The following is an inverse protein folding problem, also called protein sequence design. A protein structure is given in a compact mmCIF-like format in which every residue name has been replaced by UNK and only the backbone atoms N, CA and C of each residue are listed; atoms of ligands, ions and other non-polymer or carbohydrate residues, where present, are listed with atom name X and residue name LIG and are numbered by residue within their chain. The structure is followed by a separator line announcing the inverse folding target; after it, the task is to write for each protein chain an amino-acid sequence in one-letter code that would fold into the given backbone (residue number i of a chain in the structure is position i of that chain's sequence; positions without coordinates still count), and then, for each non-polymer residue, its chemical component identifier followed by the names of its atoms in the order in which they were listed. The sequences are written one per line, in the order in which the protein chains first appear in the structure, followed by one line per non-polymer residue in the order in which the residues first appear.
data_IF_443297074106
#
_entry.id   IF_443297074106
#
_cell.length_a   1.000
_cell.length_b   1.000
_cell.length_c   1.000
_cell.angle_alpha   90.00
_cell.angle_beta   90.00
_cell.angle_gamma   90.00
#
_symmetry.space_group_name_H-M   'P 1'
#
loop_
_entity.id
_entity.type
_entity.pdbx_description
1 polymer ?
#
# COMPACT_ATOMS: atom_id res chain seq x y z
N UNK A 1 17.14 -19.00 -19.59
CA UNK A 1 15.59 -18.98 -19.58
C UNK A 1 15.34 -18.22 -18.17
N UNK A 2 14.87 -17.21 -17.91
CA UNK A 2 14.18 -16.79 -16.96
C UNK A 2 12.26 -16.59 -16.63
N UNK A 3 12.34 -17.54 -15.97
CA UNK A 3 10.97 -17.31 -15.57
C UNK A 3 10.20 -16.06 -14.79
N UNK A 4 9.97 -14.96 -15.89
CA UNK A 4 8.65 -13.63 -15.43
C UNK A 4 7.90 -14.42 -14.17
N UNK A 5 8.07 -14.00 -13.06
CA UNK A 5 7.00 -14.55 -11.96
C UNK A 5 5.81 -13.46 -12.72
N UNK A 6 4.61 -13.43 -13.15
CA UNK A 6 3.59 -12.61 -13.01
C UNK A 6 2.84 -13.13 -12.27
N UNK A 7 2.54 -11.95 -11.45
CA UNK A 7 1.55 -12.41 -10.33
C UNK A 7 0.47 -11.55 -11.36
N UNK A 8 -0.27 -12.73 -10.72
CA UNK A 8 -1.79 -12.69 -11.17
C UNK A 8 -2.82 -12.62 -9.80
N UNK A 9 -2.89 -11.34 -9.29
CA UNK A 9 -3.96 -11.13 -8.58
C UNK A 9 -5.20 -11.01 -9.50
N UNK A 10 -6.61 -11.66 -8.85
CA UNK A 10 -7.57 -12.04 -9.57
C UNK A 10 -8.85 -11.13 -8.77
N UNK A 11 -9.19 -10.30 -8.71
CA UNK A 11 -10.36 -9.54 -8.14
C UNK A 11 -11.93 -9.83 -8.42
N UNK A 12 -12.40 -10.79 -7.96
CA UNK A 12 -13.66 -11.29 -8.42
C UNK A 12 -14.72 -10.50 -7.56
N UNK A 13 -15.65 -10.12 -8.04
CA UNK A 13 -17.12 -9.40 -6.61
C UNK A 13 -18.29 -10.07 -7.51
N UNK A 14 -19.17 -10.63 -6.83
CA UNK A 14 -20.42 -10.41 -6.40
C UNK A 14 -21.26 -9.36 -5.65
N UNK A 15 -22.49 -8.72 -6.19
CA UNK A 15 -23.17 -8.04 -5.59
C UNK A 15 -24.35 -9.09 -5.11
N UNK A 16 -24.22 -8.88 -3.49
CA UNK A 16 -25.31 -9.45 -2.94
C UNK A 16 -26.88 -8.67 -2.61
N UNK A 17 -26.77 -7.65 -2.83
CA UNK A 17 -28.07 -7.14 -2.65
C UNK A 17 -28.61 -6.36 -4.09
N UNK A 18 -29.48 -6.93 -3.78
CA UNK A 18 -31.05 -6.56 -4.90
C UNK A 18 -31.69 -5.01 -4.46
N UNK A 19 -30.84 -4.94 -3.33
CA UNK A 19 -31.78 -3.27 -2.60
C UNK A 19 -30.84 -2.54 -2.72
N UNK A 20 -30.90 -1.38 -3.28
CA UNK A 20 -29.56 -0.30 -3.65
C UNK A 20 -29.09 0.16 -1.87
N UNK A 21 -27.81 -0.11 -2.04
CA UNK A 21 -27.24 0.59 -0.96
C UNK A 21 -26.08 1.41 -2.03
N UNK A 22 -25.72 2.29 -2.02
CA UNK A 22 -24.74 3.01 -2.65
C UNK A 22 -23.70 2.44 -2.04
N UNK A 23 -22.76 1.10 -2.71
CA UNK A 23 -21.62 0.48 -2.55
C UNK A 23 -20.66 1.20 -3.71
N UNK A 24 -19.49 2.02 -3.20
CA UNK A 24 -18.44 2.17 -3.79
C UNK A 24 -17.12 1.10 -4.17
N UNK A 25 -16.85 0.98 -4.49
CA UNK A 25 -15.37 0.08 -4.38
C UNK A 25 -14.16 1.15 -5.20
N UNK A 26 -13.40 0.85 -4.73
CA UNK A 26 -12.29 1.51 -4.94
C UNK A 26 -11.11 0.66 -4.72
N UNK A 27 -10.38 0.47 -5.95
CA UNK A 27 -8.90 -0.01 -6.05
C UNK A 27 -7.53 0.86 -6.03
N UNK A 28 -6.66 1.01 -4.92
CA UNK A 28 -6.24 1.70 -5.11
C UNK A 28 -4.75 1.27 -3.93
N UNK A 29 -3.09 1.35 -4.76
CA UNK A 29 -2.10 0.92 -3.96
C UNK A 29 -2.31 -0.45 -3.59
N UNK A 30 -2.79 -1.32 -4.25
CA UNK A 30 -3.06 -2.67 -3.83
C UNK A 30 -3.82 -3.05 -2.90
N UNK A 31 -4.70 -2.24 -2.46
CA UNK A 31 -6.11 -2.27 -1.41
C UNK A 31 -7.25 -2.55 -2.08
N UNK A 32 -8.35 -3.08 -1.80
CA UNK A 32 -9.40 -2.92 -2.05
C UNK A 32 -10.26 -2.26 -0.74
N UNK A 33 -11.13 -1.26 -1.47
CA UNK A 33 -11.66 -0.09 -0.40
C UNK A 33 -13.43 -0.36 -1.00
N UNK A 34 -13.89 -0.84 0.38
CA UNK A 34 -15.69 -0.91 0.41
C UNK A 34 -16.22 0.54 1.13
N UNK A 35 -16.92 1.60 0.57
CA UNK A 35 -17.35 2.45 0.92
C UNK A 35 -19.00 2.40 0.74
N UNK A 36 -19.39 2.35 1.98
CA UNK A 36 -21.24 2.51 2.01
C UNK A 36 -21.24 3.38 3.03
N UNK A 37 -22.52 4.04 2.88
CA UNK A 37 -23.07 5.29 4.10
C UNK A 37 -22.08 6.57 4.15
N UNK A 38 -21.03 7.00 3.64
CA UNK A 38 -19.86 7.56 4.04
C UNK A 38 -19.20 7.26 4.81
N UNK A 39 -19.03 5.93 5.01
CA UNK A 39 -17.75 5.03 5.85
C UNK A 39 -16.94 3.87 5.09
N UNK A 40 -15.90 4.10 4.84
CA UNK A 40 -14.64 3.04 4.49
C UNK A 40 -13.95 2.32 5.12
N UNK A 41 -14.42 1.14 4.65
CA UNK A 41 -13.11 -0.47 5.38
C UNK A 41 -12.40 -1.02 4.24
N UNK A 42 -11.35 -1.24 4.90
CA UNK A 42 -10.75 -1.67 3.42
C UNK A 42 -10.78 -3.19 3.60
N UNK A 43 -11.33 -4.28 2.59
CA UNK A 43 -11.35 -5.65 2.57
C UNK A 43 -10.35 -6.16 1.88
N UNK A 44 -9.07 -5.76 1.03
CA UNK A 44 -7.82 -6.15 0.95
C UNK A 44 -6.77 -5.64 1.48
N UNK A 45 -5.47 -5.87 1.85
CA UNK A 45 -4.37 -5.27 2.22
C UNK A 45 -3.64 -4.65 1.27
N UNK A 46 -3.22 -3.32 1.47
CA UNK A 46 -2.06 -3.35 0.57
C UNK A 46 -0.84 -3.93 0.50
N UNK A 47 0.17 -3.79 -0.15
CA UNK A 47 1.45 -4.50 -0.06
C UNK A 47 2.46 -3.22 0.77
N UNK A 48 1.97 -2.66 1.62
CA UNK A 48 2.83 -2.22 2.95
C UNK A 48 2.40 -2.97 3.59
N UNK A 49 3.43 -3.31 4.36
CA UNK A 49 3.97 -4.10 5.86
C UNK A 49 4.44 -2.89 6.40
N UNK A 50 4.31 -3.02 7.91
CA UNK A 50 4.64 -2.95 9.40
C UNK A 50 4.89 -3.98 9.42
N UNK A 51 6.25 -4.71 10.37
CA UNK A 51 6.68 -5.74 11.10
C UNK A 51 7.28 -5.77 12.33
N UNK A 52 7.42 -5.87 12.92
CA UNK A 52 8.61 -6.69 13.69
C UNK A 52 9.90 -6.72 13.62
N UNK A 53 11.10 -6.09 13.68
CA UNK A 53 12.40 -6.35 12.94
C UNK A 53 13.34 -8.02 13.79
N UNK A 54 14.08 -7.98 13.29
CA UNK A 54 14.99 -9.14 13.87
C UNK A 54 15.33 -8.63 14.96
N UNK A 55 14.72 -8.95 16.17
CA UNK A 55 15.07 -8.85 17.54
C UNK A 55 14.11 -6.79 18.20
N UNK A 56 14.23 -6.93 19.22
CA UNK A 56 14.09 -5.51 20.15
C UNK A 56 14.08 -4.60 19.30
N UNK A 57 15.33 -4.35 18.47
CA UNK A 57 15.61 -2.89 18.51
C UNK A 57 16.09 -2.45 16.87
N UNK A 58 14.84 -3.39 16.12
CA UNK A 58 14.55 -2.46 14.95
C UNK A 58 13.21 -2.97 14.56
N UNK A 59 12.68 -2.67 13.39
CA UNK A 59 11.23 -2.20 12.82
C UNK A 59 11.67 -2.75 10.77
N UNK A 60 10.92 -3.30 10.70
CA UNK A 60 10.83 -3.56 8.71
C UNK A 60 9.60 -2.72 8.27
N UNK A 61 9.53 -1.65 7.46
CA UNK A 61 8.90 -1.59 6.65
C UNK A 61 9.52 -1.56 5.52
N UNK A 62 8.28 -2.24 4.14
CA UNK A 62 8.15 -2.56 3.08
C UNK A 62 6.91 -2.17 2.68
N UNK A 63 7.29 -1.21 1.44
CA UNK A 63 6.35 -0.27 0.82
C UNK A 63 5.99 -0.98 -0.76
N UNK A 64 5.32 -1.83 -1.07
CA UNK A 64 4.70 -2.27 -2.34
C UNK A 64 3.86 -1.40 -3.13
N UNK A 65 4.34 -0.44 -3.62
CA UNK A 65 3.34 0.30 -4.29
C UNK A 65 3.03 0.35 -5.60
N UNK A 66 1.64 0.06 -6.12
CA UNK A 66 1.35 -0.15 -7.27
C UNK A 66 0.90 1.35 -8.03
N UNK A 67 1.39 1.41 -8.77
CA UNK A 67 0.96 2.91 -10.14
C UNK A 67 0.03 2.14 -11.02
N UNK A 68 -1.22 2.86 -11.55
CA UNK A 68 -1.95 2.33 -12.74
C UNK A 68 -1.22 3.26 -13.57
N UNK A 69 -1.15 2.48 -14.55
CA UNK A 69 -1.13 2.78 -16.01
C UNK A 69 -2.24 2.56 -16.76
N UNK A 70 -3.31 3.37 -17.67
CA UNK A 70 -4.53 3.08 -18.10
C UNK A 70 -5.04 4.70 -18.37
N UNK A 71 -6.20 4.51 -19.16
CA UNK A 71 -7.31 5.29 -19.35
C UNK A 71 -7.79 5.49 -18.26
N UNK A 72 -8.27 6.65 -17.33
CA UNK A 72 -9.10 6.38 -16.39
C UNK A 72 -10.69 5.96 -16.95
N UNK A 73 -11.34 5.09 -16.58
CA UNK A 73 -12.90 4.66 -17.22
C UNK A 73 -13.91 4.54 -15.67
N UNK A 74 -15.26 5.17 -16.17
CA UNK A 74 -16.30 5.71 -15.22
C UNK A 74 -16.85 4.39 -16.08
N UNK A 75 -17.13 2.78 -15.01
CA UNK A 75 -17.58 2.10 -15.30
C UNK A 75 -19.92 2.74 -14.89
N UNK A 76 -20.46 1.93 -16.28
CA UNK A 76 -21.91 2.30 -15.53
C UNK A 76 -22.38 0.63 -14.85
N UNK A 77 -23.31 0.42 -13.99
CA UNK A 77 -23.74 -0.38 -13.03
C UNK A 77 -24.83 -1.21 -14.25
N UNK A 78 -24.97 -1.33 -15.85
CA UNK A 78 -25.65 -1.86 -16.47
C UNK A 78 -24.80 -2.70 -17.46
N UNK A 79 -23.48 -2.64 -17.68
CA UNK A 79 -22.35 -3.08 -18.74
C UNK A 79 -21.18 -3.37 -17.41
N UNK A 80 -21.53 -5.03 -18.19
CA UNK A 80 -20.26 -5.95 -18.07
C UNK A 80 -18.89 -5.56 -18.88
N UNK A 81 -18.11 -5.55 -18.02
CA UNK A 81 -16.69 -4.82 -18.55
C UNK A 81 -15.74 -5.63 -17.88
N UNK A 82 -14.28 -5.87 -18.65
CA UNK A 82 -13.67 -7.01 -17.81
C UNK A 82 -12.56 -5.97 -17.83
N UNK A 83 -11.67 -6.24 -16.49
CA UNK A 83 -11.03 -5.31 -16.00
C UNK A 83 -9.78 -6.47 -16.24
N UNK A 84 -8.48 -6.22 -16.67
CA UNK A 84 -7.67 -6.81 -16.73
C UNK A 84 -6.11 -5.80 -15.80
N UNK A 85 -6.06 -6.34 -14.75
CA UNK A 85 -4.83 -5.73 -14.43
C UNK A 85 -3.28 -6.51 -14.99
N UNK A 86 -2.78 -6.09 -15.15
CA UNK A 86 -1.19 -6.63 -15.62
C UNK A 86 -0.18 -6.27 -14.81
N UNK A 87 0.77 -6.26 -14.48
CA UNK A 87 1.94 -6.14 -13.93
C UNK A 87 3.32 -7.01 -14.15
N UNK A 88 4.35 -6.29 -14.87
CA UNK A 88 5.38 -7.37 -15.20
C UNK A 88 6.76 -7.08 -14.41
N UNK A 89 7.13 -6.59 -13.64
CA UNK A 89 7.95 -6.52 -12.40
C UNK A 89 7.69 -5.38 -11.23
N UNK A 90 8.16 -5.78 -9.99
CA UNK A 90 8.50 -4.59 -9.38
C UNK A 90 9.82 -3.77 -9.31
N UNK A 91 10.08 -2.76 -9.28
CA UNK A 91 11.10 -1.97 -9.32
C UNK A 91 11.53 -1.88 -8.12
N UNK A 92 12.84 -1.94 -7.58
CA UNK A 92 13.77 -1.36 -6.39
C UNK A 92 13.29 -0.15 -6.74
N UNK A 93 13.38 0.95 -5.56
CA UNK A 93 13.36 2.59 -5.49
C UNK A 93 14.41 2.47 -4.16
N UNK A 94 14.20 1.70 -3.08
CA UNK A 94 14.91 2.01 -1.95
C UNK A 94 14.91 0.62 -1.61
N UNK A 95 16.60 0.46 -0.96
CA UNK A 95 16.67 -1.15 0.10
C UNK A 95 17.81 -0.49 1.10
N UNK A 96 16.94 -0.55 2.62
CA UNK A 96 18.14 0.44 3.34
C UNK A 96 19.24 -0.90 3.72
N UNK A 97 19.23 -2.19 3.47
CA UNK A 97 19.91 -3.29 3.47
C UNK A 97 21.26 -2.80 2.65
N UNK A 98 20.80 -2.31 1.53
CA UNK A 98 22.08 -2.15 -0.01
C UNK A 98 23.17 -1.31 0.98
N UNK A 99 24.25 -2.17 0.86
CA UNK A 99 25.81 -1.67 0.94
C UNK A 99 26.30 -0.94 0.27
N UNK A 100 26.84 0.35 0.52
CA UNK A 100 27.39 1.31 -0.41
C UNK A 100 29.21 1.27 -0.28
N UNK A 101 29.58 0.56 -0.92
CA UNK A 101 31.06 0.16 -0.55
C UNK A 101 32.19 1.76 -1.30
N UNK A 102 32.85 2.74 -0.57
CA UNK A 102 33.98 3.76 -1.04
C UNK A 102 35.20 3.03 -0.86
N UNK A 103 36.00 3.80 -1.32
CA UNK A 103 37.29 2.97 -1.14
C UNK A 103 38.05 2.67 0.35
N UNK A 104 37.58 3.04 1.34
CA UNK A 104 38.21 2.90 2.58
C UNK A 104 36.81 2.25 3.05
N UNK A 105 35.68 2.10 3.06
CA UNK A 105 34.44 1.73 3.86
C UNK A 105 33.56 1.06 3.23
N UNK A 106 32.59 0.02 3.65
CA UNK A 106 31.27 -0.43 3.64
C UNK A 106 30.21 0.01 4.19
N UNK A 107 29.18 1.11 3.93
CA UNK A 107 28.56 1.72 4.50
C UNK A 107 26.51 1.17 4.79
N UNK A 108 25.93 0.68 5.80
CA UNK A 108 24.55 1.07 5.24
C UNK A 108 23.79 1.89 5.57
N UNK A 109 22.87 2.43 4.73
CA UNK A 109 21.96 3.69 5.57
C UNK A 109 21.42 3.45 7.01
N UNK A 110 21.26 4.51 7.71
CA UNK A 110 20.93 4.40 9.22
C UNK A 110 19.12 5.35 9.15
N UNK A 111 18.29 4.40 8.81
CA UNK A 111 16.82 4.74 8.55
C UNK A 111 16.46 4.99 10.36
N UNK A 112 16.09 6.46 10.62
CA UNK A 112 15.69 6.47 12.01
C UNK A 112 14.47 7.16 11.57
N UNK A 113 13.46 7.11 10.71
CA UNK A 113 12.39 8.20 10.10
C UNK A 113 12.06 7.94 8.55
N UNK A 114 10.36 7.63 8.43
CA UNK A 114 10.09 7.40 7.54
C UNK A 114 8.60 8.28 7.70
N UNK A 115 8.46 9.27 6.44
CA UNK A 115 7.03 9.55 5.70
C UNK A 115 6.52 9.08 4.44
N UNK A 116 5.57 8.52 4.77
CA UNK A 116 4.74 7.98 3.68
C UNK A 116 3.44 8.13 3.66
N UNK A 117 3.21 8.94 2.25
CA UNK A 117 1.75 10.12 2.42
C UNK A 117 1.17 9.10 1.01
N UNK A 118 -0.22 9.16 1.15
CA UNK A 118 -1.18 8.19 0.40
C UNK A 118 -2.40 9.49 0.20
N UNK A 119 -2.17 9.56 -1.06
CA UNK A 119 -3.08 10.39 -1.54
C UNK A 119 -4.51 9.77 -1.94
N UNK A 120 -5.42 10.15 -1.38
CA UNK A 120 -6.62 9.67 -1.15
C UNK A 120 -7.98 10.15 -0.61
N UNK A 121 -9.68 9.57 -0.97
CA UNK A 121 -10.41 10.21 -0.78
C UNK A 121 -10.67 8.90 0.62
N UNK A 122 -10.15 7.95 0.73
CA UNK A 122 -10.74 6.96 1.87
C UNK A 122 -9.83 7.14 3.38
N UNK A 123 -9.76 8.31 3.46
CA UNK A 123 -8.77 8.61 4.56
C UNK A 123 -8.52 7.91 5.53
N UNK A 124 -10.10 7.36 6.45
CA UNK A 124 -10.34 6.95 7.49
C UNK A 124 -10.24 5.19 7.39
N UNK A 125 -10.24 4.50 6.11
CA UNK A 125 -9.61 3.15 5.75
C UNK A 125 -8.11 3.20 5.75
N UNK A 126 -7.60 3.72 5.05
CA UNK A 126 -6.29 3.98 5.47
C UNK A 126 -5.55 4.55 6.75
N UNK A 127 -6.13 5.30 7.22
CA UNK A 127 -5.39 5.70 8.72
C UNK A 127 -5.87 4.65 9.85
N UNK A 128 -7.58 3.92 9.73
CA UNK A 128 -7.45 2.71 10.69
C UNK A 128 -6.11 1.48 10.00
N UNK A 129 -6.19 1.64 8.93
CA UNK A 129 -5.20 0.59 8.53
C UNK A 129 -3.46 0.32 9.01
N UNK A 130 -3.18 1.63 8.98
CA UNK A 130 -1.92 2.16 9.76
C UNK A 130 -2.14 2.01 11.50
N UNK A 131 -3.10 2.44 11.81
CA UNK A 131 -3.29 2.42 13.21
C UNK A 131 -2.58 0.84 13.64
N UNK A 132 -3.61 -0.05 12.80
CA UNK A 132 -3.96 -0.93 12.77
C UNK A 132 -2.53 -1.90 13.22
N UNK A 133 -1.68 -1.82 12.30
CA UNK A 133 0.13 -2.07 11.69
C UNK A 133 0.73 -2.03 13.05
N UNK A 134 0.52 -0.33 13.21
CA UNK A 134 1.35 -0.01 14.10
C UNK A 134 1.36 -0.65 15.48
N UNK A 135 -0.29 -0.69 15.92
CA UNK A 135 -0.81 -1.69 16.86
C UNK A 135 -0.47 -2.80 17.00
N UNK A 136 -0.16 -3.72 16.27
CA UNK A 136 0.41 -5.13 15.90
C UNK A 136 2.03 -5.73 16.50
N UNK A 137 2.46 -4.35 15.69
CA UNK A 137 4.10 -4.13 16.08
C UNK A 137 4.38 -3.48 17.34
N UNK A 138 3.30 -3.26 18.48
CA UNK A 138 3.55 -3.15 19.67
C UNK A 138 4.40 -1.22 19.44
N UNK A 139 3.52 -0.03 18.36
CA UNK A 139 4.12 1.08 18.50
C UNK A 139 2.95 1.52 19.27
N UNK A 140 3.76 3.07 20.16
CA UNK A 140 2.73 4.54 20.42
C UNK A 140 2.77 5.16 19.73
N UNK A 141 1.42 5.84 19.27
CA UNK A 141 1.23 6.59 18.76
C UNK A 141 1.90 8.26 19.36
N UNK A 142 2.48 9.08 18.46
CA UNK A 142 3.05 10.43 19.48
C UNK A 142 4.10 9.82 20.07
N UNK A 143 4.97 8.77 20.45
CA UNK A 143 6.30 8.59 20.64
C UNK A 143 6.75 7.78 19.09
N UNK A 144 6.19 6.45 18.72
CA UNK A 144 6.74 5.84 17.73
C UNK A 144 6.49 6.01 16.22
N UNK A 145 5.47 6.19 16.68
CA UNK A 145 4.63 7.35 14.98
C UNK A 145 3.17 7.82 15.28
N UNK A 146 2.71 8.48 14.28
CA UNK A 146 2.03 9.47 14.03
C UNK A 146 1.16 9.61 12.60
N UNK A 147 -0.15 9.64 12.95
CA UNK A 147 -0.95 9.57 11.48
C UNK A 147 -1.61 10.93 11.40
N UNK A 148 -1.48 11.81 10.61
CA UNK A 148 -1.99 12.93 10.19
C UNK A 148 -3.16 12.78 8.87
N UNK A 149 -3.92 12.85 8.87
CA UNK A 149 -5.30 12.64 7.70
C UNK A 149 -5.34 13.98 7.40
N UNK A 150 -5.94 14.29 6.14
CA UNK A 150 -5.98 15.61 6.01
C UNK A 150 -7.62 15.18 4.42
N UNK A 151 -8.43 16.11 4.02
CA UNK A 151 -9.53 15.36 2.97
C UNK A 151 -9.40 14.88 2.48
N UNK A 152 -7.84 14.44 1.61
CA UNK A 152 -7.62 14.32 0.23
C UNK A 152 -6.39 13.15 0.52
N UNK A 153 -6.08 12.84 1.86
CA UNK A 153 -4.24 12.52 1.90
C UNK A 153 -4.28 12.04 3.51
N UNK A 154 -3.92 10.80 3.92
CA UNK A 154 -2.93 10.43 4.97
C UNK A 154 -1.88 10.01 5.06
N UNK A 155 -0.84 10.55 5.85
CA UNK A 155 0.47 10.76 5.93
C UNK A 155 0.59 9.84 7.28
N UNK A 156 1.63 8.73 7.09
CA UNK A 156 2.15 7.61 8.23
C UNK A 156 3.62 8.18 8.70
N UNK A 157 3.83 8.82 9.39
CA UNK A 157 5.09 9.41 10.16
C UNK A 157 5.42 8.41 11.45
N UNK A 158 6.64 7.07 10.51
CA UNK A 158 7.34 6.23 11.46
C UNK A 158 8.52 7.11 11.88
N UNK A 159 8.96 6.97 13.27
CA UNK A 159 10.09 7.49 14.36
C UNK A 159 10.36 6.73 15.31
N UNK A 160 10.28 5.57 15.54
CA UNK A 160 10.15 4.67 16.81
C UNK A 160 11.73 5.06 17.09
N UNK A 161 11.01 5.51 19.05
CA UNK A 161 12.57 5.81 19.71
C UNK A 161 13.50 4.47 20.06
N UNK A 162 14.80 4.68 19.96
CA UNK A 162 15.77 3.62 20.04
C UNK A 162 15.59 2.11 19.05
N UNK A 163 14.83 2.67 18.03
CA UNK A 163 15.01 1.77 17.33
C UNK A 163 15.32 1.87 15.86
N UNK A 164 16.45 1.16 14.95
CA UNK A 164 16.39 1.39 13.42
C UNK A 164 15.46 0.78 12.40
N UNK A 165 15.13 1.51 11.78
CA UNK A 165 13.81 1.47 10.22
C UNK A 165 14.81 0.97 9.74
N UNK A 166 14.15 -0.98 8.99
CA UNK A 166 14.65 -1.65 8.08
C UNK A 166 14.12 -1.06 6.65
N UNK A 167 13.82 -0.57 5.68
CA UNK A 167 13.09 0.44 4.79
C UNK A 167 13.04 -0.11 3.48
N UNK A 168 12.37 -0.56 2.53
CA UNK A 168 12.15 -1.40 1.93
C UNK A 168 10.72 -0.51 0.91
N UNK A 169 11.12 0.11 -0.45
CA UNK A 169 10.36 0.57 -1.06
C UNK A 169 10.44 -0.39 -2.29
N UNK A 170 9.11 -0.41 -3.45
CA UNK A 170 8.87 -0.89 -4.43
C UNK A 170 7.77 -0.34 -5.29
N UNK A 171 8.00 -0.23 -6.23
CA UNK A 171 7.03 0.07 -7.36
C UNK A 171 6.58 -0.68 -8.47
N UNK A 172 5.52 -1.44 -8.62
CA UNK A 172 4.71 -1.74 -9.39
C UNK A 172 4.01 -0.88 -10.45
N UNK A 173 4.35 -1.25 -11.84
CA UNK A 173 3.33 -0.13 -13.18
C UNK A 173 2.65 -1.81 -13.49
N UNK A 174 1.30 -1.36 -12.98
CA UNK A 174 0.24 -2.08 -13.44
C UNK A 174 -0.64 -1.32 -14.99
N UNK A 175 -0.75 -2.09 -15.45
CA UNK A 175 -0.82 -1.64 -16.71
C UNK A 175 -3.00 -1.90 -16.74
N UNK A 176 -2.97 -1.48 -16.50
CA UNK A 176 -5.22 -1.47 -16.97
C UNK A 176 -5.41 -1.94 -18.19
N UNK A 177 -6.36 -2.47 -18.82
CA UNK A 177 -7.22 -2.83 -20.22
C UNK A 177 -8.50 -2.96 -19.51
N UNK A 178 -9.24 -1.85 -20.26
CA UNK A 178 -10.51 -2.09 -20.50
C UNK A 178 -11.09 -2.72 -21.09
N UNK A 179 -12.08 -3.95 -21.77
CA UNK A 179 -12.58 -4.30 -22.50
C UNK A 179 -14.21 -4.62 -22.94
N UNK A 180 -14.67 -3.61 -23.61
CA UNK A 180 -16.30 -3.46 -23.23
C UNK A 180 -16.57 -4.40 -24.43
N UNK A 181 -17.58 -5.84 -24.40
CA UNK A 181 -17.78 -6.50 -24.82
C UNK A 181 -19.00 -6.11 -25.79
#
# INVERSE_FOLDING_TARGET
SAASDVYKRQVSYRPANIHSVEETYCYENGALIVTQNGRSVMKLFPGIVLEDGAGIASVNLSARIATLEGTRGVMASNSIENIRLTSQDFINIYDSDQEYTSENATTKANVTSVDLTIYTENTEAWGKYFEDSANETHLQEGTDYNITKEDYSVKFSLFPENKTINFKAYNAIIKMKTEIQ
#
